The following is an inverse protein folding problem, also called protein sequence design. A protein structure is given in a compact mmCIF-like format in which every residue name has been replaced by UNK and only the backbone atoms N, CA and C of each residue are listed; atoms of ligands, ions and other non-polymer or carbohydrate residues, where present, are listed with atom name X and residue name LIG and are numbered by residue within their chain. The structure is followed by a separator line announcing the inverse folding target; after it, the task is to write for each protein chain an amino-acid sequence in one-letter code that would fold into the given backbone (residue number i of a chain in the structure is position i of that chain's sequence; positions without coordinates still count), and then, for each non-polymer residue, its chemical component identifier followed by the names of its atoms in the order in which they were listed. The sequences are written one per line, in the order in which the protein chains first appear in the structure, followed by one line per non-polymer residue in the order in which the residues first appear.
data_IF_086721246579
#
_entry.id   IF_086721246579
#
_cell.length_a   1.000
_cell.length_b   1.000
_cell.length_c   1.000
_cell.angle_alpha   90.00
_cell.angle_beta   90.00
_cell.angle_gamma   90.00
#
_symmetry.space_group_name_H-M   'P 1'
#
loop_
_entity.id
_entity.type
_entity.pdbx_description
1 polymer ?
#
# COMPACT_ATOMS: atom_id res chain seq x y z
N UNK A 1 -7.79 43.27 -13.49
CA UNK A 1 -7.21 42.60 -12.28
C UNK A 1 -6.23 41.42 -12.89
N UNK A 2 -4.69 41.49 -11.77
CA UNK A 2 -3.57 40.70 -12.41
C UNK A 2 -4.13 39.31 -12.28
N UNK A 3 -3.56 39.02 -13.54
CA UNK A 3 -3.19 37.24 -13.59
C UNK A 3 -2.12 37.34 -12.65
N UNK A 4 -2.33 36.45 -11.68
CA UNK A 4 -0.82 35.95 -11.27
C UNK A 4 -0.01 35.16 -11.31
N UNK A 5 1.13 34.67 -10.71
CA UNK A 5 2.09 33.87 -11.27
C UNK A 5 1.35 32.08 -11.66
N UNK A 6 0.46 32.05 -12.73
CA UNK A 6 -0.03 30.85 -13.06
C UNK A 6 1.22 29.91 -13.40
N UNK A 7 2.35 30.05 -13.67
CA UNK A 7 3.14 29.35 -13.90
C UNK A 7 4.36 28.89 -12.96
N UNK A 8 4.18 29.29 -11.60
CA UNK A 8 4.57 28.89 -10.36
C UNK A 8 3.68 27.98 -9.91
N UNK A 9 2.14 28.50 -9.69
CA UNK A 9 0.94 27.21 -9.70
C UNK A 9 1.08 26.28 -10.03
N UNK A 10 1.29 26.14 -11.55
CA UNK A 10 1.32 24.93 -12.27
C UNK A 10 2.34 24.28 -11.92
N UNK A 11 3.57 24.30 -11.19
CA UNK A 11 4.61 23.86 -11.46
C UNK A 11 4.61 23.38 -9.66
N UNK A 12 4.07 24.07 -9.10
CA UNK A 12 3.54 23.56 -7.84
C UNK A 12 2.39 22.61 -7.58
N UNK A 13 1.63 22.31 -8.71
CA UNK A 13 0.16 20.91 -8.60
C UNK A 13 1.27 19.88 -9.26
N UNK A 14 2.60 20.23 -10.04
CA UNK A 14 2.92 19.05 -10.83
C UNK A 14 4.08 18.60 -9.92
N UNK A 15 4.24 19.28 -8.71
CA UNK A 15 4.99 18.82 -7.09
C UNK A 15 4.07 18.05 -6.44
N UNK A 16 2.62 18.58 -6.19
CA UNK A 16 1.84 17.70 -5.56
C UNK A 16 1.08 16.50 -5.74
N UNK A 17 1.02 16.85 -7.42
CA UNK A 17 1.04 15.78 -8.07
C UNK A 17 1.91 14.15 -7.99
N UNK A 18 3.27 14.70 -7.92
CA UNK A 18 4.08 13.82 -7.70
C UNK A 18 4.23 13.23 -6.24
N UNK A 19 4.09 14.19 -5.59
CA UNK A 19 3.86 13.83 -4.22
C UNK A 19 2.42 12.68 -3.62
N UNK A 20 1.41 13.47 -4.54
CA UNK A 20 0.62 11.78 -4.33
C UNK A 20 0.36 10.77 -4.85
N UNK A 21 1.83 10.51 -5.99
CA UNK A 21 1.74 9.52 -6.99
C UNK A 21 0.35 9.57 -7.37
N UNK A 22 0.00 10.52 -8.80
CA UNK A 22 -1.23 10.69 -9.09
C UNK A 22 -0.79 9.83 -10.25
N UNK A 23 -1.61 8.52 -10.96
CA UNK A 23 -1.37 7.71 -11.89
C UNK A 23 -2.62 8.02 -13.03
N UNK A 24 -3.45 9.68 -12.90
CA UNK A 24 -3.35 9.25 -14.31
C UNK A 24 -2.91 10.58 -15.31
N UNK A 25 -2.55 10.19 -16.73
CA UNK A 25 -2.14 11.80 -17.39
C UNK A 25 -3.24 12.70 -16.95
N UNK A 26 -2.34 14.20 -17.32
CA UNK A 26 -3.27 15.49 -16.31
C UNK A 26 -3.04 16.49 -17.58
N UNK A 27 -3.99 16.70 -18.11
CA UNK A 27 -4.28 17.85 -19.32
C UNK A 27 -3.58 19.04 -18.70
N UNK A 28 -2.25 19.56 -18.72
CA UNK A 28 -1.75 20.73 -18.66
C UNK A 28 -2.45 21.97 -19.47
N UNK A 29 -3.27 21.76 -20.82
CA UNK A 29 -3.85 22.46 -21.25
C UNK A 29 -5.01 23.16 -20.47
N UNK A 30 -5.95 22.69 -19.93
CA UNK A 30 -6.88 22.37 -19.34
C UNK A 30 -6.90 23.12 -18.09
N UNK A 31 -5.83 22.71 -17.48
CA UNK A 31 -5.24 23.21 -15.98
C UNK A 31 -4.65 24.94 -16.58
N UNK A 32 -4.19 25.16 -17.34
CA UNK A 32 -3.83 26.71 -17.52
C UNK A 32 -5.64 27.43 -18.07
N UNK A 33 -6.16 26.60 -18.94
CA UNK A 33 -7.00 27.44 -19.44
C UNK A 33 -8.37 27.50 -17.99
N UNK A 34 -8.07 26.81 -17.26
CA UNK A 34 -9.14 26.86 -15.90
C UNK A 34 -10.42 26.13 -15.81
N UNK A 35 -10.25 25.05 -16.70
CA UNK A 35 -11.23 23.90 -16.88
C UNK A 35 -11.31 23.25 -15.87
N UNK A 36 -12.49 23.09 -15.09
CA UNK A 36 -13.37 22.40 -13.52
C UNK A 36 -12.84 20.86 -14.14
N UNK A 37 -12.97 20.39 -15.23
CA UNK A 37 -12.61 18.86 -15.55
C UNK A 37 -11.85 17.83 -15.04
N UNK A 38 -10.65 19.04 -15.32
CA UNK A 38 -9.14 18.38 -14.88
C UNK A 38 -9.09 18.83 -13.60
N UNK A 39 -8.95 19.34 -12.24
CA UNK A 39 -9.27 19.69 -11.03
C UNK A 39 -10.13 18.27 -10.59
N UNK A 40 -11.31 17.93 -10.64
CA UNK A 40 -12.74 17.51 -10.10
C UNK A 40 -11.50 16.02 -9.83
N UNK A 41 -10.73 15.51 -10.55
CA UNK A 41 -10.20 14.00 -10.91
C UNK A 41 -9.29 13.96 -9.86
N UNK A 42 -8.61 14.91 -9.72
CA UNK A 42 -7.19 15.11 -8.71
C UNK A 42 -7.93 15.46 -7.47
N UNK A 43 -9.09 16.10 -7.10
CA UNK A 43 -9.45 16.50 -5.98
C UNK A 43 -10.13 14.98 -5.34
N UNK A 44 -10.98 14.16 -5.98
CA UNK A 44 -11.51 13.07 -5.99
C UNK A 44 -10.70 11.75 -5.37
N UNK A 45 -9.09 11.90 -6.59
CA UNK A 45 -8.29 10.64 -6.25
C UNK A 45 -7.39 11.03 -4.51
N UNK A 46 -7.40 12.55 -3.91
CA UNK A 46 -7.18 13.13 -2.74
C UNK A 46 -7.55 12.32 -1.54
N UNK A 47 -8.58 12.91 -1.73
CA UNK A 47 -9.54 12.13 -1.21
C UNK A 47 -10.00 10.41 -0.45
N UNK A 48 -10.09 10.06 -1.79
CA UNK A 48 -10.58 8.86 -1.77
C UNK A 48 -9.38 7.70 -2.07
N UNK A 49 -8.31 7.68 -2.60
CA UNK A 49 -7.40 6.94 -3.38
C UNK A 49 -5.96 6.63 -3.11
N UNK A 50 -5.61 8.04 -2.42
CA UNK A 50 -4.34 8.43 -2.34
C UNK A 50 -3.90 7.80 -0.62
N UNK A 51 -5.03 7.62 -0.04
CA UNK A 51 -5.15 6.71 1.17
C UNK A 51 -6.09 6.45 2.03
N UNK A 52 -5.27 5.23 2.35
CA UNK A 52 -7.02 4.61 3.10
C UNK A 52 -6.78 5.05 4.91
N UNK A 53 -6.61 5.53 5.12
CA UNK A 53 -6.39 6.66 6.71
C UNK A 53 -7.49 8.27 6.33
N UNK A 54 -7.34 8.38 5.04
CA UNK A 54 -8.06 9.57 4.76
C UNK A 54 -9.28 9.19 3.92
N UNK A 55 -9.57 8.04 3.46
CA UNK A 55 -10.94 7.39 3.11
C UNK A 55 -12.25 7.08 4.20
N UNK A 56 -10.70 6.16 5.18
CA UNK A 56 -11.80 6.24 6.39
C UNK A 56 -12.02 7.53 6.81
N UNK A 57 -11.35 8.05 6.94
CA UNK A 57 -11.74 9.86 8.15
C UNK A 57 -12.88 9.92 7.41
N UNK A 58 -12.63 10.16 5.76
CA UNK A 58 -14.25 10.83 5.29
C UNK A 58 -15.67 9.93 5.39
N UNK A 59 -15.61 8.50 5.45
CA UNK A 59 -16.63 7.83 6.06
C UNK A 59 -17.13 8.19 7.28
N UNK A 60 -16.38 8.05 8.48
CA UNK A 60 -16.09 8.68 9.69
C UNK A 60 -16.90 10.05 9.57
N UNK A 61 -16.60 11.01 8.34
CA UNK A 61 -17.49 12.06 8.77
C UNK A 61 -18.90 12.42 7.70
N UNK A 62 -19.24 10.89 7.75
CA UNK A 62 -20.53 10.92 6.82
C UNK A 62 -20.57 11.74 5.16
N UNK A 63 -19.43 12.17 5.04
CA UNK A 63 -19.21 12.96 3.46
C UNK A 63 -19.32 11.87 2.18
N UNK A 64 -20.19 11.69 1.38
CA UNK A 64 -20.10 10.99 0.20
C UNK A 64 -19.52 11.40 -0.88
N UNK A 65 -18.28 11.53 -1.37
CA UNK A 65 -18.12 12.05 -2.72
C UNK A 65 -18.26 11.17 -4.19
N UNK A 66 -19.03 10.27 -3.76
CA UNK A 66 -19.84 9.51 -4.90
C UNK A 66 -20.88 10.49 -5.57
N UNK A 67 -21.00 11.86 -6.05
CA UNK A 67 -22.10 12.31 -6.20
C UNK A 67 -22.13 12.66 -7.56
N UNK A 68 -23.55 12.33 -7.86
CA UNK A 68 -24.30 12.59 -9.12
C UNK A 68 -23.96 13.66 -10.32
N UNK A 69 -23.33 14.70 -10.05
CA UNK A 69 -22.68 15.56 -10.27
C UNK A 69 -21.88 16.19 -9.68
N UNK A 70 -20.99 17.69 -10.35
CA UNK A 70 -20.39 18.12 -10.41
C UNK A 70 -20.04 18.93 -9.46
N UNK A 71 -21.38 19.66 -9.26
CA UNK A 71 -21.75 20.75 -8.56
C UNK A 71 -21.83 20.20 -6.80
N UNK A 72 -22.84 18.76 -6.65
CA UNK A 72 -23.02 18.10 -5.33
C UNK A 72 -21.26 17.74 -4.82
N UNK A 73 -20.36 17.29 -5.78
CA UNK A 73 -19.15 16.92 -5.82
C UNK A 73 -18.24 17.96 -4.75
N UNK A 74 -18.34 19.07 -5.55
CA UNK A 74 -17.67 20.61 -4.52
C UNK A 74 -18.49 20.98 -4.03
N UNK A 75 -19.98 20.92 -4.10
CA UNK A 75 -20.41 21.11 -2.09
C UNK A 75 -19.68 20.46 -1.20
N UNK A 76 -19.88 18.81 -1.22
CA UNK A 76 -19.19 17.91 -0.50
C UNK A 76 -17.73 18.31 0.30
N UNK A 77 -16.85 18.50 -1.27
CA UNK A 77 -15.64 19.06 -0.83
C UNK A 77 -15.20 20.08 -0.12
N UNK A 78 -16.14 21.44 -0.26
CA UNK A 78 -15.82 22.54 0.14
C UNK A 78 -16.35 22.58 1.91
N UNK A 79 -17.78 21.45 1.90
CA UNK A 79 -17.94 20.79 3.90
C UNK A 79 -16.85 20.73 4.07
N UNK A 80 -16.09 19.56 3.33
CA UNK A 80 -15.36 18.67 4.53
C UNK A 80 -13.95 19.71 4.32
N UNK A 81 -13.76 20.92 3.88
CA UNK A 81 -12.50 21.45 3.51
C UNK A 81 -12.84 22.43 4.96
N UNK A 82 -13.63 23.21 5.01
CA UNK A 82 -14.37 23.73 6.46
C UNK A 82 -14.43 22.81 7.77
N UNK A 83 -15.14 22.04 7.63
CA UNK A 83 -15.66 21.21 8.72
C UNK A 83 -14.05 20.48 9.19
N UNK A 84 -13.19 19.72 8.47
CA UNK A 84 -11.96 18.92 8.80
C UNK A 84 -10.93 19.90 9.10
N UNK A 85 -10.34 20.87 8.24
CA UNK A 85 -9.40 21.65 7.89
C UNK A 85 -9.69 22.86 7.93
N UNK A 86 -10.28 23.32 8.48
CA UNK A 86 -10.96 25.04 8.88
C UNK A 86 -10.57 25.62 7.69
N UNK A 87 -10.57 25.10 6.62
CA UNK A 87 -10.41 26.25 4.95
C UNK A 87 -11.22 26.58 4.42
N UNK A 88 -11.08 27.84 4.37
CA UNK A 88 -12.22 28.93 3.46
C UNK A 88 -11.44 28.65 1.87
N UNK A 89 -12.29 28.37 1.18
CA UNK A 89 -11.91 28.14 -0.22
C UNK A 89 -12.12 29.71 -1.24
N UNK A 90 -10.78 30.10 -1.83
CA UNK A 90 -10.95 31.53 -2.31
C UNK A 90 -11.83 31.79 -3.03
N UNK A 91 -12.62 30.51 -3.80
CA UNK A 91 -13.63 30.60 -4.88
C UNK A 91 -14.97 30.22 -4.61
N UNK A 92 -15.65 30.90 -5.13
CA UNK A 92 -17.34 29.94 -4.98
C UNK A 92 -16.99 28.96 -5.50
N UNK A 93 -18.10 28.17 -4.92
CA UNK A 93 -18.54 26.78 -5.54
C UNK A 93 -18.82 26.59 -7.19
N UNK A 94 -19.64 28.12 -7.54
CA UNK A 94 -20.12 28.26 -8.97
C UNK A 94 -18.66 28.51 -10.00
N UNK A 95 -17.95 29.63 -9.34
CA UNK A 95 -16.58 29.91 -9.62
C UNK A 95 -15.59 28.69 -10.53
N UNK A 96 -15.66 27.63 -9.15
CA UNK A 96 -15.07 26.77 -9.37
C UNK A 96 -15.28 25.72 -10.61
N UNK A 97 -16.55 25.96 -10.92
CA UNK A 97 -17.48 25.39 -11.87
C UNK A 97 -17.41 25.79 -13.26
N UNK A 98 -17.04 27.41 -13.35
CA UNK A 98 -16.74 28.10 -14.57
C UNK A 98 -15.59 27.93 -15.10
N UNK A 99 -15.24 27.64 -16.44
CA UNK A 99 -14.10 28.40 -16.94
C UNK A 99 -13.31 29.38 -16.70
N UNK A 100 -11.98 29.15 -16.31
CA UNK A 100 -11.60 30.45 -16.33
C UNK A 100 -10.65 30.27 -14.49
N UNK A 101 -10.33 31.35 -14.06
CA UNK A 101 -9.95 31.47 -12.76
C UNK A 101 -8.49 30.39 -12.16
N UNK A 102 -8.17 29.61 -13.40
CA UNK A 102 -6.78 29.11 -13.35
C UNK A 102 -6.38 28.57 -12.44
N UNK A 103 -5.17 30.09 -11.87
CA UNK A 103 -4.22 30.16 -10.87
C UNK A 103 -5.21 30.06 -9.54
N UNK A 104 -6.12 30.34 -9.21
CA UNK A 104 -6.97 30.39 -7.87
C UNK A 104 -7.44 28.81 -7.88
N UNK A 105 -8.03 28.01 -9.28
CA UNK A 105 -8.25 26.72 -8.99
C UNK A 105 -7.03 25.94 -8.81
N UNK A 106 -6.02 26.36 -9.25
CA UNK A 106 -4.42 25.47 -9.35
C UNK A 106 -4.20 25.81 -7.33
N UNK A 107 -4.27 26.93 -6.61
CA UNK A 107 -4.45 27.38 -5.84
C UNK A 107 -4.42 26.41 -4.63
N UNK A 108 -6.65 26.31 -4.74
CA UNK A 108 -7.37 25.32 -4.28
C UNK A 108 -6.56 24.53 -3.90
N UNK A 109 -6.69 23.41 -5.43
CA UNK A 109 -5.78 22.04 -5.36
C UNK A 109 -4.94 22.26 -4.73
N UNK A 110 -3.94 22.52 -5.03
CA UNK A 110 -2.22 22.97 -3.94
C UNK A 110 -2.96 22.73 -2.32
N UNK A 111 -3.71 23.66 -1.88
CA UNK A 111 -4.00 23.73 -0.32
C UNK A 111 -4.87 22.01 -0.11
N UNK A 112 -5.56 21.98 -0.82
CA UNK A 112 -6.14 20.23 -0.98
C UNK A 112 -4.75 19.27 -0.53
N UNK A 113 -4.02 19.54 -1.47
CA UNK A 113 -2.77 18.21 -1.76
C UNK A 113 -2.35 18.42 -0.59
N UNK A 114 -1.69 19.58 0.27
CA UNK A 114 -0.97 19.99 0.89
C UNK A 114 -1.76 19.69 2.45
N UNK A 115 -2.99 19.43 2.57
CA UNK A 115 -3.70 19.27 3.71
C UNK A 115 -3.93 18.16 3.86
N UNK A 116 -4.32 17.36 2.66
CA UNK A 116 -4.32 15.68 2.71
C UNK A 116 -2.94 14.74 3.15
N UNK A 117 -2.10 15.43 2.55
CA UNK A 117 -0.68 15.14 2.89
C UNK A 117 0.03 15.27 4.42
N UNK A 118 -0.60 15.85 4.97
CA UNK A 118 -0.60 16.81 6.35
C UNK A 118 -1.42 15.76 7.17
N UNK A 119 -3.18 15.26 6.51
CA UNK A 119 -3.59 14.67 7.65
C UNK A 119 -2.89 12.95 7.92
N UNK A 120 -2.64 12.89 6.19
CA UNK A 120 -2.35 11.58 5.84
C UNK A 120 -0.76 11.61 6.86
N UNK A 121 0.07 12.31 7.24
CA UNK A 121 1.36 12.47 8.02
C UNK A 121 0.51 12.05 9.51
N UNK A 122 -0.06 12.92 10.06
CA UNK A 122 -0.84 13.11 11.73
C UNK A 122 -1.32 11.37 11.30
N UNK A 123 -2.11 11.13 11.07
CA UNK A 123 -2.77 9.79 10.88
C UNK A 123 -1.88 8.73 10.91
N UNK A 124 -0.70 8.55 9.82
CA UNK A 124 -0.11 7.45 9.59
C UNK A 124 1.37 7.52 10.85
N UNK A 125 2.01 8.94 11.27
CA UNK A 125 2.56 9.06 12.79
C UNK A 125 2.04 8.87 13.76
N UNK A 126 0.43 8.95 14.08
CA UNK A 126 -0.40 8.69 15.11
C UNK A 126 -0.38 7.43 15.89
N UNK A 127 -0.70 6.36 14.26
CA UNK A 127 -0.43 5.27 14.48
C UNK A 127 0.95 4.56 14.45
N UNK A 128 1.99 5.24 14.16
CA UNK A 128 3.80 4.75 14.77
C UNK A 128 4.27 5.62 15.52
N UNK A 129 3.37 6.70 16.43
CA UNK A 129 4.09 6.89 17.71
C UNK A 129 3.53 6.73 18.81
N UNK A 130 2.61 5.71 18.75
CA UNK A 130 3.05 4.22 19.84
C UNK A 130 3.75 3.55 19.92
N UNK A 131 4.37 3.69 18.90
CA UNK A 131 6.12 2.65 18.93
C UNK A 131 7.17 3.55 18.82
N UNK A 132 7.39 4.65 19.51
CA UNK A 132 8.71 5.36 19.77
C UNK A 132 8.46 5.98 20.94
N UNK A 133 9.69 5.81 21.97
CA UNK A 133 10.00 6.07 22.92
C UNK A 133 10.03 7.44 23.16
N UNK A 134 9.16 8.55 23.64
CA UNK A 134 8.64 9.83 24.07
C UNK A 134 9.74 10.67 24.88
N UNK A 135 10.71 10.84 23.68
CA UNK A 135 11.62 12.35 24.62
C UNK A 135 10.03 13.26 25.05
N UNK A 136 10.53 13.70 26.36
CA UNK A 136 9.57 14.32 27.10
C UNK A 136 8.32 15.59 26.51
N UNK A 137 7.41 15.77 26.08
CA UNK A 137 6.78 17.10 25.77
C UNK A 137 6.84 18.15 26.75
N UNK A 138 7.40 18.84 25.74
CA UNK A 138 7.60 20.35 26.30
C UNK A 138 5.97 21.59 26.22
N UNK A 139 5.22 22.25 26.71
CA UNK A 139 4.11 22.81 26.59
C UNK A 139 4.43 23.61 25.82
N UNK A 140 3.31 23.70 25.07
CA UNK A 140 3.75 25.46 24.03
C UNK A 140 2.43 25.90 24.77
N UNK A 141 2.43 27.05 25.58
CA UNK A 141 1.29 28.10 25.81
C UNK A 141 1.90 28.79 24.80
N UNK A 142 0.96 29.84 24.16
CA UNK A 142 0.75 30.81 23.20
C UNK A 142 1.60 32.41 23.77
N UNK A 143 2.75 32.75 23.29
CA UNK A 143 2.98 34.11 23.00
C UNK A 143 4.44 34.25 22.29
N UNK A 144 4.69 35.11 21.28
CA UNK A 144 5.02 36.69 20.51
C UNK A 144 6.55 36.46 21.32
N UNK A 145 6.89 37.16 20.22
CA UNK A 145 8.72 37.55 19.99
C UNK A 145 9.39 37.77 21.01
N UNK A 146 10.56 37.78 20.97
CA UNK A 146 11.84 38.75 21.40
C UNK A 146 13.03 37.38 21.16
N UNK A 147 13.85 38.61 21.54
CA UNK A 147 15.78 37.71 21.07
C UNK A 147 16.27 37.97 22.27
N UNK A 148 17.43 37.10 21.93
CA UNK A 148 18.99 36.76 22.53
C UNK A 148 19.10 36.73 24.24
N UNK A 149 20.14 36.19 24.85
CA UNK A 149 21.36 35.37 24.74
C UNK A 149 21.98 34.56 25.65
N UNK A 150 23.28 34.49 25.09
CA UNK A 150 23.70 32.87 25.81
C UNK A 150 23.87 32.95 27.11
N UNK A 151 24.16 31.20 27.79
CA UNK A 151 25.28 30.76 28.13
C UNK A 151 25.38 29.43 28.79
N UNK A 152 26.67 28.70 28.56
CA UNK A 152 27.14 28.00 29.78
C UNK A 152 26.92 27.27 30.50
N UNK A 153 27.18 25.71 31.08
CA UNK A 153 27.68 24.55 30.21
C UNK A 153 27.11 23.09 30.92
N UNK A 154 28.22 21.98 30.63
CA UNK A 154 28.53 20.96 31.42
C UNK A 154 29.35 20.77 32.27
N UNK A 155 29.93 19.32 33.19
CA UNK A 155 29.87 18.03 32.23
C UNK A 155 29.57 17.07 33.56
N UNK A 156 29.17 15.89 32.85
CA UNK A 156 29.93 14.28 33.02
C UNK A 156 29.38 13.84 34.64
N UNK A 157 29.33 12.86 35.02
CA UNK A 157 30.16 11.21 35.18
C UNK A 157 29.37 9.71 34.95
N UNK A 158 29.85 9.09 34.64
CA UNK A 158 30.23 7.67 35.11
C UNK A 158 28.62 6.60 34.29
N UNK A 159 29.91 5.07 34.79
CA UNK A 159 29.18 4.33 34.20
C UNK A 159 28.51 2.71 34.81
N UNK A 160 28.13 1.94 34.17
CA UNK A 160 28.05 0.48 34.69
C UNK A 160 27.93 -0.83 33.47
N UNK A 161 28.96 -1.47 33.62
CA UNK A 161 28.50 -2.82 32.55
C UNK A 161 27.86 -3.76 33.41
N UNK A 162 26.52 -3.90 32.79
CA UNK A 162 25.93 -5.28 32.86
C UNK A 162 25.82 -6.35 31.93
N UNK A 163 26.18 -7.61 31.54
CA UNK A 163 26.39 -8.83 30.91
C UNK A 163 24.62 -9.90 30.82
N UNK A 164 23.91 -9.59 30.23
CA UNK A 164 23.40 -11.31 29.99
C UNK A 164 22.21 -11.47 28.66
N UNK A 165 23.32 -12.47 27.96
CA UNK A 165 22.31 -13.05 27.22
C UNK A 165 20.96 -13.01 26.62
N UNK A 166 21.27 -13.17 25.81
CA UNK A 166 19.38 -13.34 24.89
C UNK A 166 19.61 -15.28 24.40
N UNK A 167 18.37 -15.80 24.62
CA UNK A 167 18.26 -16.88 24.11
C UNK A 167 17.96 -17.04 22.66
N UNK A 168 19.09 -17.92 22.15
CA UNK A 168 19.02 -17.93 20.72
C UNK A 168 18.47 -19.41 20.27
N UNK A 169 16.96 -19.58 19.53
CA UNK A 169 16.71 -20.78 19.25
C UNK A 169 17.16 -21.46 17.47
N UNK A 170 17.82 -22.43 18.10
CA UNK A 170 18.59 -23.20 16.75
C UNK A 170 17.41 -23.61 16.13
N UNK A 171 17.35 -23.74 14.63
CA UNK A 171 16.97 -25.37 14.42
C UNK A 171 17.48 -26.02 13.57
N UNK A 172 17.47 -26.87 13.73
CA UNK A 172 18.64 -27.90 13.52
C UNK A 172 18.47 -28.01 11.75
N UNK A 173 19.72 -28.25 10.52
CA UNK A 173 19.77 -28.94 9.20
C UNK A 173 19.22 -30.30 9.26
N UNK A 174 18.11 -30.75 8.19
CA UNK A 174 18.31 -32.28 8.02
C UNK A 174 19.69 -32.38 7.25
N UNK A 175 20.02 -33.15 7.53
CA UNK A 175 21.22 -33.96 7.10
C UNK A 175 20.73 -35.12 5.89
N UNK A 176 21.24 -34.61 5.07
CA UNK A 176 21.05 -36.03 3.69
C UNK A 176 21.31 -37.28 4.33
N UNK A 177 20.90 -38.54 4.10
CA UNK A 177 21.83 -39.77 4.05
C UNK A 177 20.65 -40.55 3.28
N UNK A 178 21.27 -41.50 2.00
CA UNK A 178 20.53 -42.56 1.95
C UNK A 178 20.94 -44.09 2.06
N UNK A 179 20.60 -45.00 0.54
CA UNK A 179 21.24 -46.32 0.79
C UNK A 179 20.31 -47.72 2.14
N UNK A 180 19.95 -48.97 2.27
CA UNK A 180 19.81 -49.25 0.38
C UNK A 180 19.06 -50.66 1.33
N UNK A 181 18.52 -52.07 0.62
CA UNK A 181 18.55 -52.11 -1.55
C UNK A 181 17.93 -53.15 -1.48
N UNK A 182 17.10 -53.32 -2.64
CA UNK A 182 17.16 -54.83 -3.33
C UNK A 182 16.66 -54.67 -4.50
N UNK A 183 17.85 -55.09 -5.56
CA UNK A 183 17.19 -55.71 -7.06
C UNK A 183 16.76 -56.71 -7.02
N UNK A 184 16.46 -57.89 -8.21
CA UNK A 184 17.03 -57.56 -9.76
C UNK A 184 15.80 -57.89 -11.06
N UNK A 185 16.03 -57.37 -12.22
CA UNK A 185 17.07 -57.81 -13.25
C UNK A 185 17.59 -57.44 -14.43
N UNK A 186 18.64 -57.38 -15.25
CA UNK A 186 19.18 -57.26 -16.20
C UNK A 186 19.13 -58.63 -17.55
N UNK A 187 18.93 -58.48 -18.50
CA UNK A 187 20.05 -57.46 -19.82
C UNK A 187 18.79 -57.54 -20.93
N UNK A 188 19.33 -56.49 -22.34
CA UNK A 188 20.97 -56.32 -22.82
C UNK A 188 20.67 -54.93 -24.30
N UNK A 189 21.79 -55.66 -24.93
CA UNK A 189 21.98 -54.97 -26.19
C UNK A 189 20.85 -54.98 -26.93
N UNK A 190 20.98 -53.83 -28.08
CA UNK A 190 22.17 -53.62 -29.18
C UNK A 190 21.70 -52.59 -30.10
N UNK A 191 22.77 -51.41 -30.31
CA UNK A 191 22.87 -50.78 -30.91
C UNK A 191 21.90 -50.30 -32.98
N UNK A 192 22.52 -49.04 -32.92
CA UNK A 192 22.18 -48.69 -34.76
C UNK A 192 21.16 -48.19 -35.29
N UNK A 193 21.21 -47.09 -35.43
CA UNK A 193 20.75 -46.35 -36.74
C UNK A 193 20.19 -46.66 -38.33
N UNK A 194 19.63 -45.95 -38.94
CA UNK A 194 18.90 -45.38 -40.31
C UNK A 194 17.96 -44.99 -40.11
N UNK A 195 17.67 -43.57 -40.75
CA UNK A 195 17.43 -43.21 -42.30
C UNK A 195 16.71 -44.10 -43.32
N UNK A 196 15.72 -43.71 -43.43
CA UNK A 196 15.30 -42.48 -44.34
C UNK A 196 14.26 -42.85 -45.83
N UNK A 197 13.59 -42.04 -46.00
CA UNK A 197 13.09 -41.99 -47.28
C UNK A 197 12.21 -43.26 -48.31
N UNK A 198 10.89 -43.05 -48.53
CA UNK A 198 10.32 -43.19 -49.47
C UNK A 198 9.96 -44.64 -50.33
N UNK A 199 8.78 -45.06 -51.23
CA UNK A 199 7.61 -44.21 -51.41
C UNK A 199 6.72 -44.91 -52.37
N UNK A 200 5.43 -44.82 -52.27
CA UNK A 200 4.28 -45.19 -53.06
C UNK A 200 3.64 -46.32 -52.74
N UNK A 201 2.53 -46.96 -53.18
CA UNK A 201 1.88 -46.34 -53.61
C UNK A 201 0.12 -46.23 -53.04
N UNK A 202 -0.52 -45.70 -53.95
CA UNK A 202 -2.62 -45.18 -53.58
C UNK A 202 -2.98 -46.39 -53.69
N UNK A 203 -4.23 -45.96 -52.37
CA UNK A 203 -5.54 -46.34 -52.37
C UNK A 203 -6.04 -45.52 -51.24
N UNK A 204 -7.16 -44.37 -51.61
CA UNK A 204 -8.09 -43.85 -51.43
C UNK A 204 -9.13 -44.54 -50.54
N UNK A 205 -9.25 -44.17 -49.01
CA UNK A 205 -10.04 -44.28 -48.32
C UNK A 205 -10.63 -43.11 -46.86
N UNK A 206 -11.57 -42.61 -47.10
CA UNK A 206 -11.79 -41.94 -45.65
C UNK A 206 -11.18 -40.71 -45.03
N UNK A 207 -11.59 -39.49 -45.75
CA UNK A 207 -11.09 -38.36 -45.14
C UNK A 207 -12.15 -37.88 -44.18
N UNK A 208 -12.82 -38.41 -43.86
CA UNK A 208 -13.69 -38.14 -42.75
C UNK A 208 -14.00 -37.92 -41.30
N UNK A 209 -13.27 -39.72 -40.56
CA UNK A 209 -12.69 -39.59 -39.15
C UNK A 209 -11.96 -38.22 -38.87
N UNK A 210 -10.83 -37.99 -39.62
CA UNK A 210 -9.39 -37.64 -39.15
C UNK A 210 -9.72 -35.78 -39.02
N UNK A 211 -11.02 -35.21 -39.26
CA UNK A 211 -11.18 -33.71 -38.95
C UNK A 211 -12.04 -33.74 -37.71
N UNK A 212 -12.69 -34.83 -36.94
CA UNK A 212 -13.54 -34.68 -35.99
C UNK A 212 -12.22 -35.18 -34.60
N UNK A 213 -11.80 -35.81 -34.62
CA UNK A 213 -10.66 -35.73 -33.93
C UNK A 213 -9.45 -34.88 -33.70
N UNK A 214 -8.92 -34.34 -34.79
CA UNK A 214 -8.39 -32.77 -34.54
C UNK A 214 -8.79 -31.89 -34.19
N UNK A 215 -9.89 -31.90 -34.34
CA UNK A 215 -11.46 -30.83 -33.48
C UNK A 215 -11.29 -30.76 -32.17
N UNK A 216 -11.29 -32.10 -31.72
CA UNK A 216 -11.10 -32.26 -29.74
C UNK A 216 -9.45 -32.12 -29.64
N UNK A 217 -8.80 -32.49 -30.43
CA UNK A 217 -7.37 -32.23 -29.86
C UNK A 217 -7.02 -30.83 -30.37
N UNK A 218 -7.59 -29.88 -30.95
CA UNK A 218 -7.45 -28.55 -31.03
C UNK A 218 -8.26 -28.45 -29.62
N UNK A 219 -9.75 -28.47 -29.53
CA UNK A 219 -10.10 -28.04 -28.12
C UNK A 219 -9.65 -27.97 -26.94
N UNK A 220 -9.24 -29.41 -26.72
CA UNK A 220 -8.36 -29.77 -25.86
C UNK A 220 -6.94 -29.42 -25.40
N UNK A 221 -6.13 -28.90 -26.36
CA UNK A 221 -5.18 -27.59 -26.85
C UNK A 221 -5.81 -26.34 -26.06
N UNK A 222 -6.84 -25.94 -26.58
CA UNK A 222 -6.88 -24.65 -26.13
C UNK A 222 -7.49 -24.53 -24.71
N UNK A 223 -8.37 -25.82 -24.13
CA UNK A 223 -8.38 -25.84 -22.85
C UNK A 223 -7.18 -25.57 -21.90
N UNK A 224 -6.39 -26.66 -22.01
CA UNK A 224 -4.97 -26.64 -21.49
C UNK A 224 -4.18 -25.48 -21.50
N UNK A 225 -4.32 -24.58 -22.75
CA UNK A 225 -3.54 -23.15 -22.95
C UNK A 225 -4.42 -22.22 -21.12
N UNK A 226 -5.61 -22.50 -21.84
CA UNK A 226 -6.75 -21.89 -20.69
C UNK A 226 -6.17 -21.53 -18.97
N UNK A 227 -6.18 -23.55 -19.01
CA UNK A 227 -5.64 -23.95 -17.53
C UNK A 227 -3.81 -23.48 -17.15
N UNK A 228 -3.23 -23.27 -18.29
CA UNK A 228 -2.06 -22.80 -18.14
C UNK A 228 -1.99 -21.39 -17.63
N UNK A 229 -2.73 -20.98 -18.30
CA UNK A 229 -3.41 -19.37 -18.07
C UNK A 229 -3.46 -18.89 -16.56
N UNK A 230 -4.39 -19.84 -16.10
CA UNK A 230 -4.97 -20.09 -14.73
C UNK A 230 -3.97 -20.48 -13.81
N UNK A 231 -3.27 -21.01 -14.53
CA UNK A 231 -2.01 -21.58 -13.45
C UNK A 231 -1.04 -20.24 -13.03
N UNK A 232 -0.50 -20.10 -14.42
CA UNK A 232 0.42 -18.74 -14.05
C UNK A 232 -0.20 -17.66 -13.41
N UNK A 233 -1.48 -17.33 -13.11
CA UNK A 233 -2.31 -16.68 -12.45
C UNK A 233 -2.04 -16.85 -11.07
N UNK A 234 -2.28 -17.74 -10.57
CA UNK A 234 -2.21 -18.35 -9.57
C UNK A 234 -0.59 -18.06 -8.76
N UNK A 235 0.18 -18.52 -9.16
CA UNK A 235 1.50 -18.06 -9.58
C UNK A 235 1.87 -17.45 -9.04
N UNK A 236 1.78 -15.95 -10.21
CA UNK A 236 1.71 -14.45 -9.72
C UNK A 236 0.83 -14.38 -8.58
N UNK A 237 -0.11 -14.69 -7.80
CA UNK A 237 -1.53 -14.51 -6.35
C UNK A 237 -0.33 -14.78 -5.50
N UNK A 238 0.32 -15.86 -6.03
CA UNK A 238 0.82 -16.39 -4.62
C UNK A 238 2.25 -15.51 -4.09
N UNK A 239 2.69 -15.50 -5.42
CA UNK A 239 3.90 -14.57 -5.04
C UNK A 239 3.92 -13.36 -4.58
N UNK A 240 2.30 -12.66 -5.24
CA UNK A 240 2.36 -11.04 -3.99
C UNK A 240 2.09 -11.85 -2.99
N UNK A 241 1.08 -12.67 -2.36
CA UNK A 241 0.73 -12.99 -1.16
C UNK A 241 2.10 -13.24 -0.10
N UNK A 242 2.72 -14.21 -0.59
CA UNK A 242 4.14 -14.45 0.06
C UNK A 242 5.10 -13.08 0.47
N UNK A 243 5.17 -11.93 -0.63
CA UNK A 243 5.73 -10.80 -0.35
C UNK A 243 4.82 -9.78 0.36
N UNK A 244 3.36 -10.18 0.96
CA UNK A 244 2.43 -8.74 1.67
C UNK A 244 2.86 -9.85 3.13
N UNK A 245 3.16 -11.00 2.96
CA UNK A 245 3.20 -12.12 4.00
C UNK A 245 4.45 -11.74 4.74
N UNK A 246 5.56 -11.56 4.21
CA UNK A 246 6.79 -10.85 4.77
C UNK A 246 6.68 -9.66 4.71
N UNK A 247 6.01 -8.71 4.54
CA UNK A 247 6.09 -7.73 4.64
C UNK A 247 5.39 -7.36 5.75
N UNK A 248 4.42 -8.35 6.36
CA UNK A 248 3.36 -8.85 7.53
C UNK A 248 3.93 -9.48 8.66
N UNK A 249 4.96 -10.08 8.09
CA UNK A 249 5.78 -10.64 9.62
C UNK A 249 6.87 -10.10 10.57
N UNK A 250 5.71 -8.47 10.66
CA UNK A 250 6.68 -7.90 11.52
C UNK A 250 6.80 -8.85 13.00
N UNK A 251 7.57 -8.68 13.73
CA UNK A 251 8.05 -9.06 15.18
C UNK A 251 6.40 -8.32 16.03
N UNK A 252 5.69 -9.11 16.91
CA UNK A 252 4.60 -8.51 17.94
C UNK A 252 5.60 -7.65 18.60
N UNK A 253 5.42 -6.58 18.94
CA UNK A 253 6.42 -5.46 19.92
C UNK A 253 5.57 -5.01 21.12
N UNK A 254 5.16 -5.60 21.94
CA UNK A 254 4.32 -5.55 23.35
C UNK A 254 5.05 -4.18 23.60
N UNK A 255 5.03 -3.47 24.87
CA UNK A 255 5.81 -2.69 25.76
C UNK A 255 6.27 -3.90 26.81
N UNK A 256 7.02 -2.98 27.42
CA UNK A 256 7.75 -3.74 28.66
C UNK A 256 6.66 -3.83 29.30
N UNK A 257 6.25 -2.63 29.77
CA UNK A 257 5.12 -2.08 31.11
C UNK A 257 3.75 -2.76 30.75
N UNK A 258 3.66 -3.00 29.20
CA UNK A 258 2.31 -3.86 29.18
C UNK A 258 2.21 -5.46 29.43
N UNK A 259 4.07 -5.73 28.87
CA UNK A 259 4.34 -7.46 29.14
C UNK A 259 4.15 -7.70 30.73
N UNK A 260 4.88 -6.81 31.56
CA UNK A 260 5.06 -6.25 32.96
C UNK A 260 3.79 -6.95 33.57
N UNK A 261 2.72 -5.85 33.40
CA UNK A 261 1.14 -5.87 33.95
C UNK A 261 0.46 -6.76 33.73
N UNK A 262 1.38 -7.29 32.34
CA UNK A 262 -0.14 -8.41 31.80
C UNK A 262 0.48 -9.55 32.68
N UNK A 263 2.19 -10.04 32.52
CA UNK A 263 2.83 -11.06 33.68
C UNK A 263 2.19 -10.67 34.72
N UNK A 264 2.27 -9.57 35.88
CA UNK A 264 2.00 -9.57 37.24
C UNK A 264 0.07 -9.56 37.63
N UNK A 265 -0.72 -9.15 36.43
CA UNK A 265 -2.33 -10.08 36.61
C UNK A 265 -2.00 -11.02 36.52
N UNK A 266 -1.13 -11.71 35.30
CA UNK A 266 -1.28 -13.32 35.67
C UNK A 266 -0.59 -14.23 36.34
N UNK A 267 -0.04 -14.03 37.17
CA UNK A 267 0.94 -13.99 38.49
C UNK A 267 -0.47 -13.92 39.77
N UNK A 268 -0.93 -13.00 39.66
CA UNK A 268 -2.04 -12.79 40.73
C UNK A 268 -3.59 -13.31 40.45
N UNK A 269 -3.58 -13.96 39.28
CA UNK A 269 -4.53 -14.45 39.23
C UNK A 269 -4.09 -16.23 39.24
N UNK A 270 -2.65 -16.44 39.23
CA UNK A 270 -2.38 -18.05 39.66
C UNK A 270 -2.54 -17.84 41.01
N UNK A 271 -1.94 -16.93 41.94
CA UNK A 271 -2.05 -16.97 43.12
C UNK A 271 -3.25 -16.61 43.65
N UNK A 272 -3.71 -16.35 42.89
CA UNK A 272 -5.49 -16.18 43.35
C UNK A 272 -6.41 -17.64 43.20
N UNK A 273 -6.41 -18.27 42.36
CA UNK A 273 -6.82 -19.66 41.92
C UNK A 273 -5.83 -20.54 42.83
N UNK A 274 -4.49 -20.57 43.26
CA UNK A 274 -4.02 -21.24 44.33
C UNK A 274 -4.56 -21.18 45.15
N UNK A 275 -4.67 -19.88 45.92
CA UNK A 275 -5.25 -19.73 47.11
C UNK A 275 -6.78 -20.40 47.18
N UNK A 276 -7.69 -20.36 46.09
CA UNK A 276 -9.37 -20.67 46.05
C UNK A 276 -9.55 -21.91 46.10
N UNK A 277 -8.26 -22.80 45.44
CA UNK A 277 -7.74 -24.53 45.88
C UNK A 277 -7.79 -24.90 46.52
N UNK A 278 -7.52 -24.10 47.67
CA UNK A 278 -6.87 -24.62 49.16
C UNK A 278 -7.96 -24.14 50.51
N UNK A 279 -9.41 -23.80 49.61
CA UNK A 279 -10.17 -24.02 50.66
C UNK A 279 -11.25 -24.92 50.34
#
# INVERSE_FOLDING_TARGET
MATGDLKGSLRKIEQGLRLLNYPRDVDYTGLIKGDPAVFLPIISYSFTSFSTYIAELLVKCDVELTAKSDLRFIEAIYKLLRDLFQYKPVLTKQQFLQFGFAERKMQVVCDIINFVMKKHKELSNSNKAKSQPRRKPGSLKYELWSNCDKVHAEPNVNAMSVKQVCPQVERHPQSEDGDNLHSPALPAERDNEEEQYLNQDVLEVECEQVLDDNSEIEFLKSQLSDCQEKLHKLDWIEEKLHILEDRLKGKVIIDEKDWNNLLSRVLLLETELLLQSKK
#
